data_IF_680095287814
#
_entry.id   IF_680095287814
#
_cell.length_a   1.000
_cell.length_b   1.000
_cell.length_c   1.000
_cell.angle_alpha   90.00
_cell.angle_beta   90.00
_cell.angle_gamma   90.00
#
_symmetry.space_group_name_H-M   'P 1'
#
loop_
_entity.id
_entity.type
_entity.pdbx_description
1 polymer ?
#
# COMPACT_ATOMS: atom_id res chain seq x y z
N UNK A 1 -18.63 5.59 11.19
CA UNK A 1 -17.45 6.02 10.15
C UNK A 1 -16.33 5.60 10.05
N UNK A 2 -16.12 4.57 9.11
CA UNK A 2 -15.17 4.08 9.07
C UNK A 2 -14.44 4.26 7.87
N UNK A 3 -14.93 4.96 6.80
CA UNK A 3 -14.17 5.39 5.45
C UNK A 3 -13.41 6.74 5.71
N UNK A 4 -12.73 6.86 6.97
CA UNK A 4 -11.42 7.98 7.37
C UNK A 4 -10.30 7.14 7.50
N UNK A 5 -10.49 5.84 7.70
CA UNK A 5 -9.36 5.07 8.22
C UNK A 5 -9.04 4.33 6.95
N UNK A 6 -9.99 3.87 6.20
CA UNK A 6 -9.24 3.15 4.83
C UNK A 6 -8.81 4.15 3.94
N UNK A 7 -9.46 5.49 3.57
CA UNK A 7 -9.58 6.23 2.72
C UNK A 7 -7.93 7.05 3.26
N UNK A 8 -7.81 7.14 4.49
CA UNK A 8 -6.12 7.80 5.18
C UNK A 8 -5.14 6.95 4.97
N UNK A 9 -5.60 5.81 5.09
CA UNK A 9 -4.17 4.55 4.92
C UNK A 9 -4.08 4.75 3.12
N UNK A 10 -4.80 4.23 2.01
CA UNK A 10 -4.74 3.94 0.98
C UNK A 10 -4.36 5.43 0.20
N UNK A 11 -4.75 6.64 0.89
CA UNK A 11 -4.01 7.90 0.39
C UNK A 11 -2.71 8.30 0.96
N UNK A 12 -2.40 7.74 2.48
CA UNK A 12 -1.44 7.60 2.92
C UNK A 12 -0.14 6.55 2.23
N UNK A 13 -0.85 5.17 1.76
CA UNK A 13 0.26 4.28 1.08
C UNK A 13 0.74 4.54 -0.20
N UNK A 14 0.06 5.92 -1.34
CA UNK A 14 -0.06 5.98 -2.92
C UNK A 14 1.09 7.45 -1.95
N UNK A 15 0.84 8.24 -1.40
CA UNK A 15 1.84 9.50 -1.30
C UNK A 15 3.13 8.93 -1.18
N UNK A 16 3.42 7.74 0.03
CA UNK A 16 4.81 7.60 0.61
C UNK A 16 5.05 7.09 -0.70
N UNK A 17 4.66 5.69 -1.56
CA UNK A 17 5.01 5.35 -3.16
C UNK A 17 5.67 6.26 -3.90
N UNK A 18 4.66 7.41 -3.86
CA UNK A 18 5.17 8.53 -5.13
C UNK A 18 6.14 8.79 -4.65
N UNK A 19 6.82 8.99 -3.04
CA UNK A 19 7.87 9.78 -2.50
C UNK A 19 8.81 8.76 -3.31
N UNK A 20 8.79 7.77 -3.08
CA UNK A 20 10.07 7.18 -4.26
C UNK A 20 9.54 7.26 -5.49
N UNK A 21 10.44 8.50 -6.10
CA UNK A 21 9.83 8.75 -8.09
C UNK A 21 9.78 7.66 -8.74
N UNK A 22 10.39 6.96 -7.98
CA UNK A 22 10.55 4.99 -9.28
C UNK A 22 9.67 4.70 -9.04
N UNK A 23 8.52 4.87 -7.80
CA UNK A 23 7.55 4.09 -7.18
C UNK A 23 5.96 4.57 -7.38
N UNK A 24 5.95 5.10 -8.77
CA UNK A 24 5.15 5.54 -9.06
C UNK A 24 4.09 4.83 -9.65
N UNK A 25 2.94 4.30 -8.79
CA UNK A 25 1.73 3.53 -8.54
C UNK A 25 0.76 3.89 -9.58
N UNK A 26 0.11 2.68 -10.26
CA UNK A 26 -0.89 3.20 -10.81
C UNK A 26 -2.46 2.15 -10.72
N UNK A 27 -3.62 2.58 -10.53
CA UNK A 27 -4.52 1.63 -10.30
C UNK A 27 -4.60 0.91 -8.51
N UNK A 28 -3.95 1.89 -7.85
CA UNK A 28 -4.01 1.67 -6.44
C UNK A 28 -5.71 1.30 -5.98
N UNK A 29 -6.17 0.34 -5.49
CA UNK A 29 -7.31 -0.12 -5.14
C UNK A 29 -6.78 -0.13 -3.75
N UNK A 30 -7.67 0.04 -2.90
CA UNK A 30 -7.91 -0.08 -1.53
C UNK A 30 -9.72 -0.64 -0.80
N UNK A 31 -9.72 -1.50 0.18
CA UNK A 31 -10.65 -2.43 0.63
C UNK A 31 -10.14 -2.89 2.01
N UNK A 32 -11.43 -3.21 2.51
CA UNK A 32 -11.69 -3.90 3.67
C UNK A 32 -12.47 -4.96 3.73
N UNK A 33 -11.46 -6.04 4.11
CA UNK A 33 -11.97 -7.41 3.35
C UNK A 33 -11.54 -8.11 5.23
N UNK A 34 -12.75 -8.81 5.45
CA UNK A 34 -12.87 -9.70 6.95
C UNK A 34 -12.13 -9.09 8.25
N UNK A 35 -12.63 -7.66 8.16
CA UNK A 35 -11.69 -6.74 8.98
C UNK A 35 -10.10 -6.21 8.91
N UNK A 36 -9.43 -6.94 7.95
CA UNK A 36 -8.06 -6.58 7.43
C UNK A 36 -8.52 -5.11 5.86
N UNK A 37 -7.08 -4.53 6.04
CA UNK A 37 -6.99 -3.64 5.34
C UNK A 37 -6.16 -4.38 4.39
N UNK A 38 -6.77 -4.61 2.66
CA UNK A 38 -6.43 -5.36 1.62
C UNK A 38 -6.19 -4.22 0.27
N UNK A 39 -5.03 -4.27 -0.26
CA UNK A 39 -4.50 -3.01 -1.18
C UNK A 39 -4.29 -3.73 -2.04
N UNK A 40 -4.42 -3.37 -3.82
CA UNK A 40 -3.65 -3.71 -4.75
C UNK A 40 -3.20 -2.65 -5.29
N UNK A 41 -1.79 -3.06 -6.17
CA UNK A 41 -2.00 -1.81 -7.21
C UNK A 41 -0.92 -2.56 -8.27
N UNK A 42 -0.49 -1.39 -9.19
CA UNK A 42 0.43 -1.38 -10.26
C UNK A 42 1.61 -1.17 -10.30
N UNK A 43 2.88 -1.37 -10.06
CA UNK A 43 3.85 -0.66 -9.86
C UNK A 43 4.98 -0.85 -10.75
N UNK A 44 5.93 -0.15 -11.24
CA UNK A 44 6.83 -0.50 -12.08
C UNK A 44 7.91 -1.00 -11.66
N UNK A 45 8.79 -2.23 -12.25
CA UNK A 45 9.51 -2.89 -12.38
C UNK A 45 10.80 -2.28 -11.43
N UNK A 46 10.88 -1.03 -11.34
CA UNK A 46 12.00 -0.41 -10.29
C UNK A 46 11.54 0.07 -9.00
N UNK A 47 10.60 0.15 -8.76
CA UNK A 47 10.15 -0.25 -7.45
C UNK A 47 9.78 -1.73 -7.14
N UNK A 48 10.88 -1.83 -5.88
CA UNK A 48 11.35 -3.44 -4.99
C UNK A 48 10.32 -3.31 -4.06
N UNK A 49 10.10 -4.53 -3.42
CA UNK A 49 9.15 -4.82 -2.55
C UNK A 49 9.84 -3.98 -0.99
N UNK A 50 11.08 -4.03 -0.89
CA UNK A 50 11.46 -3.10 0.24
C UNK A 50 11.33 -1.75 0.11
N UNK A 51 11.03 -0.98 -0.97
CA UNK A 51 10.53 0.69 -1.41
C UNK A 51 9.28 0.54 -0.59
N UNK A 52 7.88 -0.81 -1.02
CA UNK A 52 6.67 -0.72 -0.95
C UNK A 52 6.82 -1.08 0.35
N UNK A 53 6.98 -1.51 1.32
CA UNK A 53 7.17 -1.90 2.66
C UNK A 53 7.36 -1.07 3.08
N UNK A 54 8.51 -0.39 2.68
CA UNK A 54 8.92 1.18 3.58
C UNK A 54 7.54 1.96 3.75
N UNK A 55 7.38 1.99 2.31
CA UNK A 55 6.25 3.50 2.39
C UNK A 55 4.85 2.67 3.21
N UNK A 56 4.35 1.54 3.29
CA UNK A 56 3.62 0.61 4.12
C UNK A 56 3.63 0.87 5.73
N UNK A 57 4.68 1.30 5.91
CA UNK A 57 5.46 1.16 7.57
C UNK A 57 5.26 2.45 7.76
N UNK A 58 5.32 3.34 7.09
CA UNK A 58 5.15 4.80 7.40
C UNK A 58 3.59 5.32 6.92
N UNK A 59 3.08 4.66 6.34
CA UNK A 59 1.53 4.80 6.25
C UNK A 59 0.67 4.46 7.08
N UNK A 60 1.11 3.61 7.61
CA UNK A 60 0.47 2.82 8.79
C UNK A 60 1.30 3.33 10.13
N UNK A 61 2.16 4.01 10.34
CA UNK A 61 3.08 4.02 11.60
C UNK A 61 3.31 2.74 12.55
N UNK A 62 3.60 2.04 11.36
CA UNK A 62 3.64 0.76 11.94
C UNK A 62 2.55 -0.16 13.18
N UNK A 63 1.41 0.17 12.78
CA UNK A 63 0.34 -0.35 13.95
C UNK A 63 -0.29 -1.70 13.12
N UNK A 64 0.27 -1.98 11.75
CA UNK A 64 -0.45 -3.05 11.43
C UNK A 64 0.39 -4.12 11.01
N UNK A 65 1.75 -4.41 11.34
CA UNK A 65 3.09 -5.34 10.94
C UNK A 65 3.22 -5.52 9.50
N UNK A 66 3.76 -6.26 9.10
CA UNK A 66 4.80 -6.34 7.53
C UNK A 66 3.26 -6.62 6.48
N UNK A 67 3.75 -6.69 5.37
CA UNK A 67 2.97 -5.99 4.34
C UNK A 67 2.65 -8.21 4.13
N UNK A 68 1.67 -8.85 3.94
CA UNK A 68 1.76 -9.53 3.50
C UNK A 68 1.12 -9.89 1.78
N UNK A 69 2.24 -9.86 0.71
CA UNK A 69 2.35 -9.83 -0.50
C UNK A 69 1.43 -11.23 -0.82
N UNK A 70 0.45 -11.42 -0.83
CA UNK A 70 -0.50 -12.49 -2.23
C UNK A 70 0.98 -12.54 -3.20
N UNK A 71 0.88 -13.55 -3.90
CA UNK A 71 1.48 -14.43 -5.06
C UNK A 71 0.53 -14.54 -6.09
N UNK A 72 0.42 -13.08 -6.54
CA UNK A 72 -0.37 -12.99 -7.72
C UNK A 72 0.40 -12.94 -8.95
N UNK A 73 1.42 -14.38 -8.91
CA UNK A 73 2.08 -15.00 -10.29
C UNK A 73 1.32 -15.25 -11.40
N UNK A 74 0.53 -14.57 -12.08
CA UNK A 74 -0.06 -14.80 -13.18
C UNK A 74 0.67 -14.32 -14.76
#
# INVERSE_FOLDING_TARGET
>A
SDVTDKDGLCNGLRDNMHHFGQCKETGLSCDIVDGKFEWKTVVPVRCNNGMIESAWWEATKNEFGPIECGDDHE
#
